data_IF_553423378769
#
_entry.id   IF_553423378769
#
_cell.length_a   1.000
_cell.length_b   1.000
_cell.length_c   1.000
_cell.angle_alpha   90.00
_cell.angle_beta   90.00
_cell.angle_gamma   90.00
#
_symmetry.space_group_name_H-M   'P 1'
#
loop_
_entity.id
_entity.type
_entity.pdbx_description
1 polymer ?
#
# COMPACT_ATOMS: atom_id res chain seq x y z
N UNK A 1 -19.94 9.48 -8.59
CA UNK A 1 -18.93 9.08 -7.19
C UNK A 1 -17.34 8.99 -7.76
N UNK A 2 -16.60 9.28 -7.46
CA UNK A 2 -15.27 9.15 -7.98
C UNK A 2 -14.98 7.58 -7.32
N UNK A 3 -14.60 6.90 -8.54
CA UNK A 3 -14.68 5.34 -7.55
C UNK A 3 -13.03 5.59 -7.87
N UNK A 4 -12.74 5.17 -6.54
CA UNK A 4 -11.38 5.23 -5.72
C UNK A 4 -10.83 3.88 -4.85
N UNK A 5 -9.91 3.43 -4.97
CA UNK A 5 -9.80 1.86 -4.55
C UNK A 5 -8.09 1.93 -3.71
N UNK A 6 -7.86 1.58 -2.53
CA UNK A 6 -6.47 1.30 -2.16
C UNK A 6 -6.17 0.19 -2.42
N UNK A 7 -4.64 -0.03 -2.65
CA UNK A 7 -3.86 -1.10 -3.17
C UNK A 7 -2.41 -0.67 -1.88
N UNK A 8 -2.56 -1.86 -1.36
CA UNK A 8 -1.69 -2.38 -0.61
C UNK A 8 0.02 -2.98 -1.31
N UNK A 9 0.38 -2.18 -0.89
CA UNK A 9 2.29 -3.25 -1.79
C UNK A 9 2.20 -4.11 -0.28
N UNK A 10 1.85 -5.63 -1.00
CA UNK A 10 1.96 -6.79 -0.41
C UNK A 10 3.47 -7.45 0.21
N UNK A 11 3.80 -7.93 0.76
CA UNK A 11 5.17 -8.72 1.41
C UNK A 11 5.79 -8.88 0.13
N UNK A 12 5.20 -10.04 -0.72
CA UNK A 12 6.29 -10.44 -2.00
C UNK A 12 6.23 -9.81 -3.21
N UNK A 13 5.59 -8.82 -3.14
CA UNK A 13 5.87 -7.38 -4.50
C UNK A 13 6.57 -6.66 -4.35
N UNK A 14 7.04 -6.39 -5.58
CA UNK A 14 7.73 -4.68 -5.79
C UNK A 14 6.54 -3.67 -5.93
N UNK A 15 7.29 -2.14 -5.65
CA UNK A 15 5.88 -1.24 -5.63
C UNK A 15 5.69 -1.51 -6.71
N UNK A 16 6.31 -1.75 -8.19
CA UNK A 16 6.22 -1.67 -9.70
C UNK A 16 5.18 -2.44 -9.68
N UNK A 17 5.20 -3.74 -9.20
CA UNK A 17 4.19 -5.18 -9.36
C UNK A 17 2.92 -4.69 -8.87
N UNK A 18 2.68 -4.09 -7.63
CA UNK A 18 1.63 -3.14 -7.12
C UNK A 18 1.24 -1.91 -8.24
N UNK A 19 2.21 -1.30 -8.99
CA UNK A 19 1.66 -0.12 -9.92
C UNK A 19 0.96 -0.96 -11.17
N UNK A 20 1.67 -2.10 -11.22
CA UNK A 20 1.17 -2.82 -12.73
C UNK A 20 -0.16 -3.83 -12.13
N UNK A 21 -0.61 -4.18 -11.21
CA UNK A 21 -1.98 -4.55 -10.71
C UNK A 21 -2.85 -3.81 -10.72
N UNK A 22 -2.13 -2.29 -10.47
CA UNK A 22 -3.20 -0.99 -10.23
C UNK A 22 -3.80 -0.55 -11.80
N UNK A 23 -2.80 -0.57 -12.83
CA UNK A 23 -3.13 -0.27 -14.28
C UNK A 23 -3.97 -1.44 -14.44
N UNK A 24 -3.45 -2.64 -14.62
CA UNK A 24 -4.14 -4.19 -14.97
C UNK A 24 -5.77 -4.18 -14.19
N UNK A 25 -5.91 -3.71 -13.08
CA UNK A 25 -7.42 -3.53 -12.54
C UNK A 25 -8.23 -2.02 -13.31
N UNK A 26 -7.42 -1.03 -13.94
CA UNK A 26 -7.84 0.06 -14.20
C UNK A 26 -8.12 0.93 -13.77
N UNK A 27 -6.95 1.37 -12.68
CA UNK A 27 -6.66 2.50 -11.71
C UNK A 27 -5.51 2.97 -12.15
N UNK A 28 -5.61 4.66 -11.81
CA UNK A 28 -4.03 5.30 -12.20
C UNK A 28 -4.10 5.71 -10.58
N UNK A 29 -2.53 5.99 -9.76
CA UNK A 29 -2.14 6.16 -8.69
C UNK A 29 -2.63 7.55 -8.57
N UNK A 30 -3.16 8.28 -7.53
CA UNK A 30 -3.46 9.37 -7.54
C UNK A 30 -2.59 10.10 -5.81
N UNK A 31 -2.58 9.23 -4.94
CA UNK A 31 -2.00 9.09 -3.99
C UNK A 31 -1.20 7.68 -3.08
N UNK A 32 0.42 8.04 -2.56
CA UNK A 32 0.93 7.33 -1.98
C UNK A 32 1.10 7.95 -0.22
N UNK A 33 1.21 6.10 0.20
CA UNK A 33 1.28 6.61 1.81
C UNK A 33 2.30 5.90 2.15
N UNK A 34 2.86 6.07 3.39
CA UNK A 34 4.08 5.53 4.17
C UNK A 34 3.46 4.89 5.58
N UNK A 35 3.34 3.62 6.36
CA UNK A 35 3.11 3.76 7.30
C UNK A 35 4.09 3.02 8.00
N UNK A 36 4.69 3.19 8.95
CA UNK A 36 5.48 2.27 10.02
C UNK A 36 4.59 1.73 10.80
N UNK A 37 4.79 -0.06 10.66
CA UNK A 37 4.03 -0.94 11.25
C UNK A 37 4.98 -1.43 12.51
N UNK A 38 4.23 -1.61 13.73
CA UNK A 38 5.16 -1.59 14.78
C UNK A 38 4.57 -3.26 15.46
N UNK A 39 6.01 -3.69 15.48
CA UNK A 39 5.36 -5.51 16.54
C UNK A 39 5.89 -4.77 17.67
N UNK A 40 4.89 -5.57 19.01
CA UNK A 40 4.96 -5.80 19.71
C UNK A 40 6.47 -7.20 20.11
N UNK A 41 7.68 -6.88 21.58
CA UNK A 41 8.50 -7.55 21.70
C UNK A 41 8.43 -8.20 22.75
N UNK A 42 8.96 -9.02 23.39
CA UNK A 42 8.62 -10.35 24.54
C UNK A 42 9.03 -9.17 25.60
N UNK A 43 9.27 -7.98 25.70
CA UNK A 43 9.81 -7.26 27.26
C UNK A 43 8.31 -6.06 27.14
N UNK A 44 7.31 -6.38 25.84
CA UNK A 44 6.23 -5.25 26.26
C UNK A 44 6.63 -4.03 25.12
N UNK A 45 7.90 -3.53 25.02
CA UNK A 45 8.11 -2.51 23.78
C UNK A 45 7.28 -2.61 22.52
N UNK A 46 7.47 -1.45 22.01
CA UNK A 46 7.19 -1.60 20.33
C UNK A 46 8.60 -0.93 19.73
N UNK A 47 8.53 -1.92 18.64
CA UNK A 47 9.42 -1.82 17.58
C UNK A 47 9.17 -1.44 16.24
N UNK A 48 9.66 -1.05 15.67
CA UNK A 48 9.42 -0.24 14.04
C UNK A 48 9.64 -1.47 13.21
N UNK A 49 8.69 -2.55 13.19
CA UNK A 49 9.01 -3.67 11.88
C UNK A 49 8.91 -3.50 10.63
N UNK A 50 8.72 -2.62 10.25
CA UNK A 50 8.40 -2.50 8.75
C UNK A 50 7.62 -1.23 8.14
N UNK A 51 8.02 -0.91 6.83
CA UNK A 51 6.70 -0.08 6.19
C UNK A 51 5.63 -0.15 5.30
N UNK A 52 4.67 -0.10 5.91
CA UNK A 52 3.82 -0.46 4.84
C UNK A 52 3.40 0.71 3.59
N UNK A 53 3.64 0.16 2.44
CA UNK A 53 3.39 1.37 1.23
C UNK A 53 1.51 0.97 0.82
N UNK A 54 0.94 2.33 0.49
CA UNK A 54 -0.25 1.87 0.21
C UNK A 54 -0.32 3.15 -1.02
N UNK A 55 -1.13 2.81 -2.21
CA UNK A 55 -1.52 3.68 -2.81
C UNK A 55 -2.72 3.76 -2.99
N UNK A 56 -3.16 4.92 -3.15
CA UNK A 56 -4.96 5.43 -3.79
C UNK A 56 -4.66 5.52 -5.23
N UNK A 57 -5.40 4.26 -5.76
CA UNK A 57 -6.09 4.65 -7.22
C UNK A 57 -7.52 5.66 -7.49
N UNK A 58 -7.59 5.96 -8.23
CA UNK A 58 -8.52 6.29 -8.93
C UNK A 58 -8.64 5.76 -10.15
N UNK A 59 -10.12 5.09 -10.60
CA UNK A 59 -10.44 4.54 -11.60
C UNK A 59 -10.38 5.27 -13.10
N UNK A 60 -10.13 5.12 -13.68
CA UNK A 60 -9.54 5.06 -15.52
C UNK A 60 -10.67 5.55 -16.17
N UNK A 61 -11.74 6.27 -16.77
CA UNK A 61 -12.82 6.16 -16.69
C UNK A 61 -12.60 6.01 -18.41
#
# INVERSE_FOLDING_TARGET
MKKQQKFKVEENETVQDCLQRMRDAGYMPIKRFEKPIYKENKDGEYEVYRQEIQFVGKLIE
#
